data_IF_729130599241
#
_entry.id   IF_729130599241
#
_cell.length_a   1.000
_cell.length_b   1.000
_cell.length_c   1.000
_cell.angle_alpha   90.00
_cell.angle_beta   90.00
_cell.angle_gamma   90.00
#
_symmetry.space_group_name_H-M   'P 1'
#
loop_
_entity.id
_entity.type
_entity.pdbx_description
1 polymer ?
#
# COMPACT_ATOMS: atom_id res chain seq x y z
N UNK A 1 -4.09 5.68 32.23
CA UNK A 1 -5.44 5.19 31.76
C UNK A 1 -5.61 5.43 30.38
N UNK A 2 -5.90 4.71 29.70
CA UNK A 2 -5.73 5.18 27.60
C UNK A 2 -7.31 5.53 27.93
N UNK A 3 -7.35 6.49 27.50
CA UNK A 3 -8.96 7.34 27.02
C UNK A 3 -9.34 6.18 25.81
N UNK A 4 -9.87 5.98 25.71
CA UNK A 4 -10.91 5.15 24.77
C UNK A 4 -12.09 6.42 24.47
N UNK A 5 -11.91 6.80 22.70
CA UNK A 5 -12.56 7.81 22.70
C UNK A 5 -13.41 7.15 20.83
N UNK A 6 -14.60 7.01 20.94
CA UNK A 6 -15.11 7.22 19.50
C UNK A 6 -15.06 8.77 18.90
N UNK A 7 -14.14 8.89 17.87
CA UNK A 7 -14.01 9.58 17.17
C UNK A 7 -14.47 9.51 15.62
N UNK A 8 -14.45 10.73 15.12
CA UNK A 8 -14.58 10.58 13.84
C UNK A 8 -13.04 11.07 13.17
N UNK A 9 -12.73 10.39 11.84
CA UNK A 9 -11.87 10.31 11.01
C UNK A 9 -12.67 10.81 9.32
N UNK A 10 -12.19 12.04 9.12
CA UNK A 10 -12.63 12.62 7.55
C UNK A 10 -11.15 11.68 7.10
N UNK A 11 -11.57 10.89 5.42
CA UNK A 11 -10.70 10.53 4.78
C UNK A 11 -11.44 11.56 3.57
N UNK A 12 -10.42 12.01 3.16
CA UNK A 12 -9.99 12.97 1.83
C UNK A 12 -9.55 12.41 0.17
N UNK A 13 -10.17 12.18 -0.65
CA UNK A 13 -9.98 11.48 -1.32
C UNK A 13 -8.90 11.99 -2.73
N UNK A 14 -8.47 11.57 -3.49
CA UNK A 14 -8.08 12.35 -4.22
C UNK A 14 -8.15 12.80 -6.12
N UNK A 15 -9.67 12.43 -5.53
CA UNK A 15 -9.84 12.61 -6.87
C UNK A 15 -11.26 13.98 -7.22
N UNK A 16 -11.51 14.77 -7.99
CA UNK A 16 -12.71 15.46 -8.55
C UNK A 16 -13.40 15.37 -9.42
N UNK A 17 -14.41 14.66 -9.23
CA UNK A 17 -15.94 14.64 -9.90
C UNK A 17 -16.92 15.84 -9.74
N UNK A 18 -17.46 16.75 -11.00
CA UNK A 18 -18.14 17.23 -10.42
C UNK A 18 -19.85 16.73 -9.82
N UNK A 19 -19.61 17.53 -8.63
CA UNK A 19 -21.02 17.25 -8.20
C UNK A 19 -21.02 16.21 -7.06
N UNK A 20 -19.94 15.27 -6.98
CA UNK A 20 -19.42 14.28 -6.15
C UNK A 20 -18.08 15.10 -5.17
N UNK A 21 -18.91 14.99 -3.70
CA UNK A 21 -18.10 15.03 -2.33
C UNK A 21 -16.82 14.39 -2.23
N UNK A 22 -15.86 14.49 -2.50
CA UNK A 22 -14.64 13.21 -2.20
C UNK A 22 -14.31 13.35 -0.72
N UNK A 23 -14.89 13.61 -0.12
CA UNK A 23 -14.43 13.41 1.81
C UNK A 23 -15.82 12.58 2.55
N UNK A 24 -15.19 11.60 2.80
CA UNK A 24 -15.87 10.60 3.61
C UNK A 24 -15.51 10.75 5.31
N UNK A 25 -16.48 10.57 5.92
CA UNK A 25 -16.33 10.83 7.64
C UNK A 25 -16.79 9.53 8.01
N UNK A 26 -15.78 8.97 9.03
CA UNK A 26 -16.23 7.30 9.06
C UNK A 26 -15.91 8.03 11.19
N UNK A 27 -17.09 6.82 11.59
CA UNK A 27 -16.57 6.94 13.00
C UNK A 27 -15.91 5.47 13.11
N UNK A 28 -14.68 5.59 14.36
CA UNK A 28 -14.23 4.51 14.56
C UNK A 28 -13.35 4.41 16.33
N UNK A 29 -13.67 3.93 16.57
CA UNK A 29 -12.70 3.82 18.27
C UNK A 29 -10.96 4.14 18.01
N UNK A 30 -10.72 5.31 19.06
CA UNK A 30 -9.13 5.42 18.50
C UNK A 30 -8.67 5.39 20.12
N UNK A 31 -7.82 5.25 20.02
CA UNK A 31 -6.67 4.57 21.26
C UNK A 31 -5.51 5.64 21.09
N UNK A 32 -5.33 6.81 22.04
CA UNK A 32 -4.27 7.53 22.50
C UNK A 32 -3.52 6.97 23.53
N UNK A 33 -2.24 7.20 23.40
CA UNK A 33 -1.01 6.28 24.70
C UNK A 33 0.23 7.86 24.30
N UNK A 34 0.30 8.50 25.07
CA UNK A 34 1.48 9.50 24.92
C UNK A 34 1.38 10.18 23.86
N UNK A 35 2.52 9.64 22.60
CA UNK A 35 2.24 10.50 21.41
C UNK A 35 2.03 9.60 20.43
N UNK A 36 1.64 8.56 20.67
CA UNK A 36 0.79 7.40 19.82
C UNK A 36 -0.47 6.92 19.48
N UNK A 37 -1.29 7.39 18.34
CA UNK A 37 -2.17 7.08 17.84
C UNK A 37 -3.09 6.08 16.86
N UNK A 38 -3.46 4.93 17.76
CA UNK A 38 -4.12 3.55 17.32
C UNK A 38 -5.71 3.59 16.86
N UNK A 39 -5.78 3.22 15.00
CA UNK A 39 -7.02 3.24 15.17
C UNK A 39 -7.67 1.86 14.44
N UNK A 40 -8.57 1.14 13.94
CA UNK A 40 -8.53 0.30 12.75
C UNK A 40 -9.45 0.94 12.24
N UNK A 41 -9.39 0.00 10.66
CA UNK A 41 -10.30 0.27 9.72
C UNK A 41 -10.58 -1.42 8.63
N UNK A 42 -11.56 -1.10 8.28
CA UNK A 42 -11.84 -2.57 7.05
C UNK A 42 -11.53 -2.90 5.84
N UNK A 43 -10.38 -1.92 5.50
CA UNK A 43 -9.68 -1.82 4.46
C UNK A 43 -8.58 -1.41 4.59
N UNK A 44 -7.44 -1.37 3.70
CA UNK A 44 -6.00 -0.99 3.73
C UNK A 44 -6.11 0.20 2.73
N UNK A 45 -5.57 0.98 3.02
CA UNK A 45 -5.77 2.23 3.18
C UNK A 45 -4.20 3.02 2.80
N UNK A 46 -3.61 3.71 1.88
CA UNK A 46 -2.16 4.43 2.15
C UNK A 46 -2.78 6.11 1.90
N UNK A 47 -2.07 7.15 2.90
CA UNK A 47 -2.50 8.27 3.10
C UNK A 47 -1.46 9.16 4.00
N UNK A 48 -1.29 10.27 3.69
CA UNK A 48 -0.91 11.44 4.13
C UNK A 48 -1.88 12.18 5.59
N UNK A 49 -0.86 13.15 6.17
CA UNK A 49 -1.66 14.05 7.08
C UNK A 49 -0.95 15.70 6.52
N UNK A 50 -1.87 15.73 5.62
CA UNK A 50 -1.08 16.86 5.31
C UNK A 50 -1.94 18.26 5.64
N UNK A 51 -1.89 19.52 4.87
CA UNK A 51 -2.93 20.51 5.70
C UNK A 51 -4.12 20.82 5.61
N UNK A 52 -5.08 20.81 6.17
CA UNK A 52 -5.10 22.11 7.04
C UNK A 52 -4.01 21.52 8.15
N UNK A 53 -3.83 20.48 9.16
CA UNK A 53 -3.55 20.24 10.25
C UNK A 53 -1.84 20.48 10.81
N UNK A 54 -1.34 20.59 9.77
CA UNK A 54 0.72 20.42 9.77
C UNK A 54 0.83 19.36 10.60
N UNK A 55 0.26 18.50 10.75
CA UNK A 55 0.23 17.48 11.94
C UNK A 55 1.26 16.28 11.30
N UNK A 56 1.90 15.88 11.17
CA UNK A 56 2.85 14.62 10.06
C UNK A 56 3.56 13.75 11.45
N UNK A 57 3.03 12.34 10.85
CA UNK A 57 3.37 11.38 12.01
C UNK A 57 5.14 10.81 11.70
N UNK A 58 5.83 10.97 12.19
CA UNK A 58 7.17 10.44 12.09
C UNK A 58 7.33 9.10 12.00
N UNK A 59 6.16 8.17 12.09
CA UNK A 59 6.24 7.11 12.04
C UNK A 59 4.49 6.29 11.76
N UNK A 60 4.38 5.64 10.50
CA UNK A 60 3.11 4.96 10.10
C UNK A 60 3.63 3.62 9.93
N UNK A 61 3.01 2.46 10.73
CA UNK A 61 2.50 1.50 10.85
C UNK A 61 1.29 0.74 10.70
N UNK A 62 1.49 -0.27 9.79
CA UNK A 62 -0.01 -0.96 8.83
C UNK A 62 0.19 -2.15 9.52
N UNK A 63 -1.14 -3.14 9.93
CA UNK A 63 -0.89 -4.58 10.52
C UNK A 63 -2.41 -5.13 10.06
N UNK A 64 -2.04 -5.69 9.39
CA UNK A 64 -3.58 -6.64 9.06
C UNK A 64 -3.86 -7.93 10.59
N UNK A 65 -5.06 -7.92 11.08
CA UNK A 65 -5.38 -8.03 12.09
C UNK A 65 -7.00 -9.27 11.85
N UNK A 66 -6.88 -10.53 11.32
CA UNK A 66 -8.40 -10.80 11.23
C UNK A 66 -8.72 -9.74 9.70
N UNK A 67 -10.24 -9.45 9.50
CA UNK A 67 -10.68 -8.54 8.64
C UNK A 67 -10.42 -7.17 8.99
N UNK A 68 -9.42 -6.69 9.63
CA UNK A 68 -9.22 -5.11 9.81
C UNK A 68 -7.86 -4.95 9.41
N UNK A 69 -7.79 -3.58 9.16
CA UNK A 69 -6.01 -3.24 9.19
C UNK A 69 -6.03 -1.92 10.35
N UNK A 70 -4.82 -2.77 11.35
CA UNK A 70 -4.58 -1.53 12.56
C UNK A 70 -3.50 -0.70 12.35
N UNK A 71 -3.75 0.20 12.53
CA UNK A 71 -3.08 1.76 11.74
C UNK A 71 -2.61 2.20 13.48
N UNK A 72 -1.10 2.77 13.28
CA UNK A 72 -0.59 3.15 14.25
C UNK A 72 0.21 4.32 14.25
N UNK A 73 -0.14 5.51 14.36
CA UNK A 73 0.89 7.31 14.01
C UNK A 73 1.21 7.20 15.25
N UNK A 74 2.48 7.88 14.73
CA UNK A 74 3.24 8.28 16.25
C UNK A 74 3.61 9.84 15.78
N UNK A 75 3.14 10.81 16.98
CA UNK A 75 3.66 12.11 16.31
C UNK A 75 4.41 12.85 17.52
N UNK A 76 4.92 14.20 17.47
CA UNK A 76 5.72 14.37 18.52
C UNK A 76 3.88 14.82 19.24
N UNK A 77 4.13 15.45 20.27
CA UNK A 77 3.26 15.60 21.52
C UNK A 77 2.66 16.58 21.15
N UNK A 78 2.99 17.93 20.40
CA UNK A 78 1.99 18.97 19.77
C UNK A 78 1.93 18.93 18.38
N UNK A 79 1.74 17.92 17.79
CA UNK A 79 1.05 17.27 16.75
C UNK A 79 0.02 16.32 16.44
N UNK A 80 0.32 15.19 17.76
CA UNK A 80 -0.94 14.67 17.92
C UNK A 80 -2.03 15.62 18.54
N UNK A 81 -1.92 16.33 19.25
CA UNK A 81 -3.23 17.39 19.77
C UNK A 81 -4.16 17.79 18.73
N UNK A 82 -2.78 18.66 18.01
CA UNK A 82 -3.55 19.12 16.97
C UNK A 82 -4.05 18.21 15.79
N UNK A 83 -3.77 17.09 15.68
CA UNK A 83 -4.07 15.91 14.76
C UNK A 83 -5.63 15.20 15.58
N UNK A 84 -5.82 15.35 16.63
CA UNK A 84 -7.07 14.99 17.28
C UNK A 84 -8.62 15.72 17.44
N UNK A 85 -7.75 16.75 17.31
CA UNK A 85 -8.95 18.10 17.10
C UNK A 85 -9.34 17.78 15.50
N UNK A 86 -8.98 17.78 14.70
CA UNK A 86 -9.26 17.50 13.32
C UNK A 86 -8.44 16.29 12.41
N UNK A 87 -9.17 15.25 12.82
CA UNK A 87 -8.85 13.63 12.54
C UNK A 87 -9.10 13.80 10.81
N UNK A 88 -8.08 14.07 10.15
CA UNK A 88 -8.52 14.14 8.67
C UNK A 88 -6.96 13.41 8.27
N UNK A 89 -7.32 12.75 7.17
CA UNK A 89 -6.15 11.71 6.63
C UNK A 89 -6.36 11.81 5.12
N UNK A 90 -5.61 12.58 4.08
CA UNK A 90 -5.57 12.29 2.82
C UNK A 90 -4.90 11.22 2.27
N UNK A 91 -6.11 10.59 1.71
CA UNK A 91 -5.98 9.46 0.96
C UNK A 91 -4.83 9.39 -0.29
N UNK A 92 -4.21 8.81 -0.38
CA UNK A 92 -2.88 8.54 -1.17
C UNK A 92 -3.55 7.76 -2.86
N UNK A 93 -3.45 7.95 -3.76
CA UNK A 93 -3.74 7.44 -4.89
C UNK A 93 -2.47 6.25 -4.79
N UNK A 94 -2.67 5.26 -4.92
CA UNK A 94 -1.17 4.15 -5.35
C UNK A 94 -0.85 4.47 -6.30
N UNK A 95 0.36 4.95 -6.60
CA UNK A 95 0.92 5.20 -7.49
C UNK A 95 1.59 4.63 -7.90
N UNK A 96 1.52 3.21 -8.94
CA UNK A 96 2.31 2.48 -9.80
C UNK A 96 3.70 1.96 -9.27
N UNK A 97 3.74 1.82 -7.32
CA UNK A 97 4.98 1.06 -7.05
C UNK A 97 4.78 -0.60 -7.49
N UNK A 98 3.29 -0.99 -7.57
CA UNK A 98 2.92 -2.55 -7.93
C UNK A 98 3.67 -2.39 -9.21
N UNK A 99 3.48 -1.70 -10.24
CA UNK A 99 3.78 -1.48 -11.78
C UNK A 99 5.38 -1.77 -12.00
N UNK A 100 6.62 -1.19 -11.12
CA UNK A 100 7.91 -1.59 -11.28
C UNK A 100 7.73 -3.14 -10.82
N UNK A 101 7.12 -3.81 -9.68
CA UNK A 101 7.72 -4.95 -9.14
C UNK A 101 6.68 -5.86 -10.34
N UNK A 102 5.94 -5.67 -10.68
CA UNK A 102 5.38 -6.92 -11.86
C UNK A 102 5.82 -6.90 -13.55
N UNK A 103 6.17 -5.45 -13.35
CA UNK A 103 6.92 -5.24 -14.83
C UNK A 103 8.36 -6.11 -14.92
N UNK A 104 9.23 -5.87 -13.55
CA UNK A 104 10.52 -6.89 -13.29
C UNK A 104 9.93 -8.28 -12.65
N UNK A 105 8.94 -8.59 -12.36
CA UNK A 105 8.79 -9.89 -12.35
C UNK A 105 8.48 -10.45 -13.86
N UNK A 106 7.48 -9.82 -14.63
CA UNK A 106 7.05 -10.31 -16.12
C UNK A 106 8.35 -10.17 -16.88
N UNK A 107 9.35 -9.27 -16.91
CA UNK A 107 10.42 -9.33 -17.41
C UNK A 107 11.25 -10.29 -17.04
N UNK A 108 11.53 -10.65 -15.88
CA UNK A 108 12.34 -12.04 -14.90
C UNK A 108 11.63 -13.33 -15.92
N UNK A 109 10.76 -13.46 -15.91
CA UNK A 109 9.85 -14.48 -16.73
C UNK A 109 9.77 -14.73 -17.91
N UNK A 110 10.12 -13.38 -18.67
CA UNK A 110 9.84 -13.86 -20.05
C UNK A 110 11.72 -13.93 -20.40
N UNK A 111 12.60 -13.50 -19.49
CA UNK A 111 13.38 -13.96 -19.56
C UNK A 111 14.17 -15.38 -19.45
N UNK A 112 13.30 -15.88 -18.16
CA UNK A 112 13.24 -17.63 -18.53
C UNK A 112 12.99 -18.37 -19.30
N UNK A 113 11.85 -17.81 -20.18
CA UNK A 113 11.03 -18.48 -21.04
C UNK A 113 12.03 -18.58 -22.38
N UNK A 114 11.94 -17.60 -22.78
CA UNK A 114 13.52 -17.34 -24.07
C UNK A 114 14.90 -18.06 -23.79
N UNK A 115 15.31 -18.20 -22.53
CA UNK A 115 16.63 -19.28 -21.96
C UNK A 115 15.81 -20.66 -22.33
N UNK A 116 14.65 -20.79 -21.74
CA UNK A 116 14.53 -22.35 -21.93
C UNK A 116 14.16 -22.83 -23.35
N UNK A 117 13.41 -21.37 -24.17
CA UNK A 117 12.97 -22.03 -25.71
C UNK A 117 14.50 -22.02 -26.20
N UNK A 118 15.27 -21.27 -26.60
CA UNK A 118 16.58 -21.26 -27.00
C UNK A 118 17.36 -22.50 -26.75
N UNK A 119 17.05 -23.33 -25.30
CA UNK A 119 17.46 -24.35 -25.18
C UNK A 119 17.18 -25.60 -25.81
N UNK A 120 16.19 -25.62 -26.09
CA UNK A 120 15.01 -26.51 -26.42
C UNK A 120 15.03 -26.79 -28.08
N UNK A 121 16.14 -25.49 -28.87
CA UNK A 121 15.47 -25.74 -30.59
C UNK A 121 17.35 -26.45 -30.79
N UNK A 122 17.62 -27.24 -30.22
CA UNK A 122 18.48 -28.45 -30.94
C UNK A 122 17.73 -29.28 -31.42
N UNK A 123 17.15 -29.09 -32.49
CA UNK A 123 16.52 -30.18 -32.91
C UNK A 123 17.70 -31.54 -33.88
N UNK A 124 17.60 -32.65 -33.10
CA UNK A 124 18.53 -33.80 -33.42
C UNK A 124 17.77 -34.21 -35.04
N UNK A 125 18.53 -34.07 -35.68
CA UNK A 125 18.50 -34.83 -36.97
C UNK A 125 19.26 -35.67 -37.36
N UNK A 126 18.31 -37.04 -37.36
CA UNK A 126 19.20 -38.15 -37.86
C UNK A 126 18.81 -38.62 -39.30
N UNK A 127 20.27 -38.96 -39.52
CA UNK A 127 20.24 -39.28 -40.85
C UNK A 127 20.09 -40.87 -40.82
N UNK A 128 19.64 -41.44 -42.10
CA UNK A 128 19.80 -42.31 -42.19
C UNK A 128 20.75 -43.42 -42.05
N UNK A 129 21.74 -42.93 -41.92
CA UNK A 129 23.07 -43.52 -42.16
C UNK A 129 23.94 -43.56 -40.10
N UNK A 130 23.14 -43.43 -39.31
CA UNK A 130 23.60 -43.35 -37.74
C UNK A 130 24.32 -42.34 -37.27
N UNK A 131 24.73 -41.45 -38.10
CA UNK A 131 25.76 -40.36 -37.26
C UNK A 131 24.99 -39.16 -36.95
N UNK A 132 24.93 -39.05 -35.67
CA UNK A 132 24.52 -37.48 -34.79
C UNK A 132 25.30 -36.15 -35.21
N UNK A 133 25.12 -35.70 -35.41
CA UNK A 133 25.66 -34.12 -35.38
C UNK A 133 25.17 -32.70 -34.53
N UNK A 134 25.60 -32.32 -33.60
CA UNK A 134 25.16 -30.92 -33.58
C UNK A 134 25.23 -29.83 -34.03
N UNK A 135 24.32 -28.97 -33.96
CA UNK A 135 24.32 -27.37 -34.37
C UNK A 135 24.88 -26.92 -32.87
#
# INVERSE_FOLDING_TARGET
MAATQVNKITLVFPFNVPGITNRVTLSTTMHTRDATLSFALPFLLAFTTKPPNNSYPYAVKVKKSNDMFVYILKFEPIDLKRFIVNCELHVVKEMADEYEEITREMDERMEEYERTEKMGKKKKIVDDDGWIRYE
#
